data_IF_659546587805
#
_entry.id   IF_659546587805
#
_cell.length_a   1.000
_cell.length_b   1.000
_cell.length_c   1.000
_cell.angle_alpha   90.00
_cell.angle_beta   90.00
_cell.angle_gamma   90.00
#
_symmetry.space_group_name_H-M   'P 1'
#
loop_
_entity.id
_entity.type
_entity.pdbx_description
1 polymer ?
#
# COMPACT_ATOMS: atom_id res chain seq x y z
N UNK A 1 5.54 -12.41 -8.91
CA UNK A 1 6.13 -11.68 -8.37
C UNK A 1 7.07 -10.37 -9.21
N UNK A 2 5.98 -8.92 -9.80
CA UNK A 2 6.89 -7.97 -10.17
C UNK A 2 7.48 -6.96 -9.04
N UNK A 3 8.36 -6.56 -9.42
CA UNK A 3 9.17 -5.59 -8.77
C UNK A 3 8.70 -4.16 -9.00
N UNK A 4 8.39 -3.54 -8.08
CA UNK A 4 8.16 -2.10 -8.33
C UNK A 4 8.51 -1.16 -7.53
N UNK A 5 8.05 0.33 -7.57
CA UNK A 5 8.34 1.33 -7.12
C UNK A 5 7.47 2.15 -6.65
N UNK A 6 7.37 2.93 -5.43
CA UNK A 6 6.35 3.99 -5.44
C UNK A 6 6.93 5.28 -6.18
N UNK A 7 5.83 6.25 -6.26
CA UNK A 7 6.05 7.52 -6.69
C UNK A 7 4.97 8.26 -6.62
N UNK A 8 5.15 9.19 -5.97
CA UNK A 8 4.24 10.62 -6.48
C UNK A 8 3.96 10.92 -7.29
N UNK A 9 3.10 11.96 -7.95
CA UNK A 9 2.49 12.32 -9.67
C UNK A 9 3.60 13.40 -9.37
N UNK A 10 4.11 14.20 -8.90
CA UNK A 10 5.16 15.46 -9.00
C UNK A 10 6.25 15.08 -9.68
N UNK A 11 6.96 13.61 -8.51
CA UNK A 11 8.19 12.79 -9.22
C UNK A 11 7.86 12.05 -10.47
N UNK A 12 6.84 11.66 -10.87
CA UNK A 12 6.88 10.54 -12.37
C UNK A 12 7.89 10.35 -13.07
N UNK A 13 8.02 12.05 -13.42
CA UNK A 13 9.00 11.94 -14.47
C UNK A 13 10.25 11.38 -14.21
N UNK A 14 10.47 11.87 -13.03
CA UNK A 14 12.10 11.04 -12.69
C UNK A 14 11.85 9.49 -12.67
N UNK A 15 11.14 9.04 -11.87
CA UNK A 15 10.68 7.98 -11.80
C UNK A 15 10.42 7.21 -12.60
N UNK A 16 10.10 7.41 -14.03
CA UNK A 16 10.24 6.97 -15.07
C UNK A 16 11.45 6.75 -15.91
N UNK A 17 11.92 8.04 -16.14
CA UNK A 17 13.55 7.90 -16.24
C UNK A 17 14.25 6.69 -15.34
N UNK A 18 14.26 6.43 -14.43
CA UNK A 18 14.96 5.47 -13.63
C UNK A 18 14.25 4.41 -14.09
N UNK A 19 13.16 3.89 -14.26
CA UNK A 19 12.64 2.90 -14.49
C UNK A 19 13.22 2.21 -15.99
N UNK A 20 13.37 3.67 -17.05
CA UNK A 20 13.96 3.22 -18.17
C UNK A 20 15.37 2.44 -18.38
N UNK A 21 16.07 2.70 -16.78
CA UNK A 21 17.34 2.26 -16.84
C UNK A 21 17.85 1.07 -15.86
N UNK A 22 16.39 0.42 -15.43
CA UNK A 22 16.76 -0.69 -14.73
C UNK A 22 15.40 -1.47 -14.82
N UNK A 23 15.72 -2.03 -15.92
CA UNK A 23 14.79 -3.24 -16.70
C UNK A 23 14.06 -4.08 -15.85
N UNK A 24 14.67 -4.59 -14.64
CA UNK A 24 13.87 -5.58 -13.63
C UNK A 24 12.48 -4.66 -12.91
N UNK A 25 12.80 -3.81 -12.70
CA UNK A 25 10.89 -2.70 -12.65
C UNK A 25 10.00 -2.87 -13.28
N UNK A 26 8.68 -3.60 -12.94
CA UNK A 26 7.87 -3.82 -14.26
C UNK A 26 6.56 -3.46 -13.51
N UNK A 27 6.50 -2.34 -12.60
CA UNK A 27 5.58 -1.87 -11.77
C UNK A 27 5.75 -0.45 -11.19
N UNK A 28 4.87 -0.09 -11.12
CA UNK A 28 4.95 1.37 -10.54
C UNK A 28 3.52 1.25 -9.67
N UNK A 29 3.96 1.97 -8.66
CA UNK A 29 2.65 2.24 -7.16
C UNK A 29 2.43 4.09 -7.17
N UNK A 30 1.20 4.61 -7.70
CA UNK A 30 1.38 6.20 -8.07
C UNK A 30 0.64 6.36 -6.83
N UNK A 31 0.92 7.36 -5.99
CA UNK A 31 0.04 8.42 -4.97
C UNK A 31 -0.73 9.42 -5.76
N UNK A 32 -2.13 9.25 -5.98
CA UNK A 32 -2.73 10.19 -6.33
C UNK A 32 -3.92 11.04 -5.39
N UNK A 33 -3.41 12.04 -4.96
CA UNK A 33 -4.23 12.60 -3.54
C UNK A 33 -5.49 12.92 -4.53
N UNK A 34 -5.45 13.68 -5.76
CA UNK A 34 -7.02 14.92 -5.99
C UNK A 34 -6.97 14.11 -7.37
N UNK A 35 -8.87 14.18 -7.68
CA UNK A 35 -9.53 13.99 -9.07
C UNK A 35 -8.57 15.10 -10.51
N UNK A 36 -8.14 15.95 -10.08
CA UNK A 36 -7.09 16.74 -11.24
C UNK A 36 -5.93 15.79 -11.08
N UNK A 37 -5.47 14.98 -10.83
CA UNK A 37 -4.35 14.92 -10.68
C UNK A 37 -4.24 13.23 -11.94
N UNK A 38 -5.64 13.02 -11.78
CA UNK A 38 -5.64 12.07 -12.71
C UNK A 38 -5.52 12.79 -14.39
N UNK A 39 -5.90 13.58 -14.45
CA UNK A 39 -5.69 14.24 -16.06
C UNK A 39 -4.26 14.45 -16.38
N UNK A 40 -3.35 14.88 -14.85
CA UNK A 40 -1.82 14.66 -15.23
C UNK A 40 -1.45 13.70 -15.79
N UNK A 41 -1.53 12.78 -14.67
CA UNK A 41 -1.40 11.29 -15.26
C UNK A 41 -1.17 10.74 -16.63
N UNK A 42 -1.90 11.28 -17.32
CA UNK A 42 -2.70 10.52 -18.80
C UNK A 42 -0.95 10.69 -19.43
N UNK A 43 -0.79 12.91 -19.23
CA UNK A 43 0.46 13.48 -20.05
C UNK A 43 1.76 12.31 -20.15
N UNK A 44 1.38 10.86 -19.00
CA UNK A 44 2.29 10.18 -18.80
C UNK A 44 2.13 8.97 -19.54
N UNK A 45 0.81 8.51 -19.85
CA UNK A 45 0.47 7.00 -20.49
C UNK A 45 1.35 6.81 -21.11
N UNK A 46 1.70 7.03 -22.47
CA UNK A 46 2.13 6.43 -23.93
C UNK A 46 3.99 6.37 -23.16
N UNK A 47 4.35 6.90 -21.91
CA UNK A 47 5.84 6.58 -21.39
C UNK A 47 5.79 5.31 -20.96
N UNK A 48 4.72 5.20 -19.48
CA UNK A 48 4.29 4.58 -18.93
C UNK A 48 4.06 2.95 -19.51
N UNK A 49 3.24 2.71 -20.91
CA UNK A 49 2.88 2.23 -21.60
C UNK A 49 4.35 1.57 -22.36
N UNK A 50 4.85 2.35 -22.94
CA UNK A 50 6.66 2.18 -23.57
C UNK A 50 7.23 1.19 -22.89
N UNK A 51 7.08 1.39 -21.54
CA UNK A 51 8.09 1.28 -20.35
C UNK A 51 7.35 -0.75 -20.42
N UNK A 52 6.33 -0.83 -20.50
CA UNK A 52 5.67 -1.78 -20.25
C UNK A 52 5.33 -1.79 -18.78
N UNK A 53 5.11 -0.95 -18.24
CA UNK A 53 5.37 -0.57 -16.41
C UNK A 53 3.59 -0.96 -16.21
N UNK A 54 3.01 -1.78 -15.24
CA UNK A 54 1.89 -2.12 -14.46
C UNK A 54 1.81 -1.20 -13.69
N UNK A 55 0.78 -0.78 -13.12
CA UNK A 55 0.24 0.52 -12.50
C UNK A 55 -1.27 0.23 -11.13
N UNK A 56 0.02 0.36 -9.66
CA UNK A 56 -0.85 0.36 -9.00
C UNK A 56 -1.45 1.70 -8.40
N UNK A 57 -2.29 1.92 -7.94
CA UNK A 57 -2.70 3.58 -7.07
C UNK A 57 -2.72 3.23 -5.52
N UNK A 58 -2.18 4.37 -5.49
CA UNK A 58 -2.08 4.53 -3.51
C UNK A 58 -3.08 5.45 -3.41
N UNK A 59 -4.04 5.67 -2.50
CA UNK A 59 -5.25 6.40 -2.31
C UNK A 59 -4.52 7.23 -0.87
N UNK A 60 -5.15 8.42 -1.34
CA UNK A 60 -4.21 9.50 0.04
C UNK A 60 -4.51 8.69 1.42
N UNK A 61 -3.60 9.71 2.02
CA UNK A 61 -2.99 9.57 3.17
C UNK A 61 -4.15 9.52 4.54
N UNK A 62 -4.96 10.72 3.52
CA UNK A 62 -6.19 11.37 4.41
C UNK A 62 -7.20 10.70 4.64
N UNK A 63 -7.36 9.54 3.83
CA UNK A 63 -8.81 8.65 3.59
C UNK A 63 -9.02 8.11 4.99
N UNK A 64 -9.85 7.91 5.20
CA UNK A 64 -10.53 7.32 6.62
C UNK A 64 -11.77 6.62 6.29
N UNK A 65 -11.65 5.44 5.71
CA UNK A 65 -12.45 4.06 6.12
C UNK A 65 -13.58 3.95 7.28
N UNK A 66 -12.94 4.16 8.45
CA UNK A 66 -14.04 4.05 10.03
C UNK A 66 -14.74 5.44 9.93
N UNK A 67 -14.53 6.65 9.36
CA UNK A 67 -15.11 7.54 9.71
C UNK A 67 -16.68 7.23 10.25
N UNK A 68 -16.82 7.75 11.14
CA UNK A 68 -18.06 8.02 11.72
C UNK A 68 -19.40 8.82 11.29
N UNK A 69 -19.24 9.61 10.58
CA UNK A 69 -19.68 11.06 10.04
C UNK A 69 -19.89 10.36 8.88
N UNK A 70 -21.43 9.75 8.40
CA UNK A 70 -21.87 9.06 7.31
C UNK A 70 -21.65 10.12 5.74
N UNK A 71 -21.96 11.12 6.22
CA UNK A 71 -21.81 11.87 4.86
C UNK A 71 -20.25 11.93 4.52
N UNK A 72 -19.30 11.98 5.44
CA UNK A 72 -17.72 11.94 4.84
C UNK A 72 -17.77 10.71 4.54
N UNK A 73 -17.95 9.86 5.01
CA UNK A 73 -17.70 8.05 4.68
C UNK A 73 -18.14 8.07 3.15
N UNK A 74 -19.02 8.86 2.83
CA UNK A 74 -19.89 8.60 1.71
C UNK A 74 -19.34 8.95 0.64
N UNK A 75 -18.35 10.65 0.90
CA UNK A 75 -17.68 11.21 0.19
C UNK A 75 -16.92 10.61 -0.11
N UNK A 76 -16.17 9.80 0.60
CA UNK A 76 -14.24 8.51 0.15
C UNK A 76 -15.24 8.25 -0.75
N UNK A 77 -16.16 7.37 -0.41
CA UNK A 77 -16.24 6.12 -1.70
C UNK A 77 -16.97 6.74 -2.94
N UNK A 78 -17.09 7.97 -2.88
CA UNK A 78 -17.57 8.50 -4.45
C UNK A 78 -16.39 9.22 -4.69
N UNK A 79 -15.59 9.40 -3.87
CA UNK A 79 -13.80 10.07 -4.47
C UNK A 79 -12.93 9.16 -4.93
N UNK A 80 -12.90 7.75 -4.19
CA UNK A 80 -12.64 6.53 -5.01
C UNK A 80 -12.92 6.14 -6.05
N UNK A 81 -14.77 5.93 -6.40
CA UNK A 81 -15.29 5.43 -7.65
C UNK A 81 -14.61 7.18 -8.80
N UNK A 82 -14.89 7.76 -8.38
CA UNK A 82 -14.61 8.63 -9.16
C UNK A 82 -13.27 8.61 -9.79
N UNK A 83 -12.09 8.70 -9.14
CA UNK A 83 -10.94 8.27 -9.36
C UNK A 83 -10.68 6.92 -10.19
N UNK A 84 -11.83 5.85 -10.01
CA UNK A 84 -11.39 5.01 -11.06
C UNK A 84 -11.98 5.14 -12.57
N UNK A 85 -13.14 6.32 -12.31
CA UNK A 85 -13.64 6.39 -13.45
C UNK A 85 -13.02 7.31 -14.38
N UNK A 86 -11.94 8.30 -13.79
CA UNK A 86 -11.01 9.05 -14.75
C UNK A 86 -9.86 8.42 -14.94
N UNK A 87 -9.66 7.27 -14.54
CA UNK A 87 -8.49 6.50 -14.23
C UNK A 87 -8.69 5.34 -15.85
N UNK A 88 -9.75 5.11 -16.39
CA UNK A 88 -10.30 3.99 -17.30
C UNK A 88 -9.48 3.84 -18.07
N UNK A 89 -8.79 4.79 -18.59
CA UNK A 89 -7.89 4.69 -20.18
C UNK A 89 -6.83 3.97 -19.10
N UNK A 90 -6.53 3.56 -17.69
CA UNK A 90 -5.07 3.01 -17.42
C UNK A 90 -5.81 1.43 -17.02
N UNK A 91 -4.61 0.46 -17.20
CA UNK A 91 -5.23 -0.57 -16.61
C UNK A 91 -4.30 -1.08 -15.04
N UNK A 92 -5.55 -0.05 -14.39
CA UNK A 92 -4.89 -0.48 -12.56
C UNK A 92 -4.92 -1.73 -12.38
N UNK A 93 -4.28 -2.27 -11.70
CA UNK A 93 -3.93 -3.67 -10.75
C UNK A 93 -4.46 -3.53 -9.61
N UNK A 94 -4.55 -2.37 -8.41
CA UNK A 94 -4.93 -2.83 -7.58
C UNK A 94 -5.12 -0.79 -7.36
N UNK A 95 -6.26 -0.71 -5.74
CA UNK A 95 -5.94 0.70 -5.45
C UNK A 95 -5.15 0.30 -3.59
N UNK A 96 -4.35 0.78 -3.31
CA UNK A 96 -3.84 0.72 -2.08
C UNK A 96 -4.63 1.95 -1.02
N UNK A 97 -5.05 1.32 0.21
CA UNK A 97 -5.14 2.52 1.43
C UNK A 97 -5.07 1.98 2.82
N UNK A 98 -4.91 2.76 3.31
CA UNK A 98 -4.97 2.50 4.90
C UNK A 98 -6.31 2.67 5.39
N UNK A 99 -6.23 2.09 6.40
CA UNK A 99 -7.98 2.01 6.64
C UNK A 99 -8.17 3.48 7.63
N UNK A 100 -7.16 4.25 8.01
CA UNK A 100 -7.86 5.40 8.58
C UNK A 100 -6.97 5.68 9.87
N UNK A 101 -8.01 6.20 10.90
CA UNK A 101 -7.84 6.79 12.29
C UNK A 101 -8.74 7.31 12.71
N UNK A 102 -8.51 6.94 13.89
CA UNK A 102 -9.60 7.48 14.85
C UNK A 102 -8.64 8.07 15.99
N UNK A 103 -9.88 9.34 17.43
CA UNK A 103 -9.50 9.74 18.58
C UNK A 103 -9.33 8.03 19.37
N UNK A 104 -7.46 8.11 19.76
CA UNK A 104 -7.30 7.20 20.89
C UNK A 104 -8.07 6.60 21.84
N UNK A 105 -8.59 7.46 22.71
CA UNK A 105 -9.77 7.46 23.60
C UNK A 105 -11.25 6.51 23.24
N UNK A 106 -11.61 6.56 22.07
CA UNK A 106 -12.42 6.33 20.96
C UNK A 106 -12.40 4.94 20.95
N UNK A 107 -11.04 4.56 19.96
CA UNK A 107 -10.02 3.64 19.64
C UNK A 107 -10.32 2.20 20.73
N UNK A 108 -9.80 2.93 21.64
CA UNK A 108 -9.53 1.64 22.97
C UNK A 108 -10.56 1.10 23.61
N UNK A 109 -11.54 1.72 23.11
CA UNK A 109 -12.90 1.31 24.02
C UNK A 109 -14.36 0.74 22.86
N UNK A 110 -13.57 1.20 21.68
CA UNK A 110 -14.85 0.98 20.70
C UNK A 110 -14.20 -0.01 19.36
N UNK A 111 -13.06 -0.50 19.51
CA UNK A 111 -12.36 -0.68 18.23
C UNK A 111 -13.16 -1.46 17.60
N UNK A 112 -13.83 -2.54 17.55
CA UNK A 112 -14.93 -3.43 16.72
C UNK A 112 -16.03 -2.30 15.94
N UNK A 113 -16.24 -1.56 16.82
CA UNK A 113 -17.26 -0.46 15.93
C UNK A 113 -16.67 0.50 14.91
N UNK A 114 -15.21 0.33 15.03
CA UNK A 114 -14.68 1.14 13.83
C UNK A 114 -14.28 0.21 13.05
N UNK A 115 -13.98 -0.96 13.39
CA UNK A 115 -13.58 -2.32 12.38
C UNK A 115 -14.50 -2.41 11.36
N UNK A 116 -16.06 -2.16 12.13
CA UNK A 116 -17.01 -2.67 11.57
C UNK A 116 -17.55 -1.46 10.57
N UNK A 117 -17.64 -0.22 10.90
CA UNK A 117 -17.88 0.87 9.62
C UNK A 117 -16.68 0.77 8.46
N UNK A 118 -15.29 0.79 8.86
CA UNK A 118 -14.20 -0.21 7.72
C UNK A 118 -14.78 -0.97 6.48
N UNK A 119 -15.37 -1.86 7.36
CA UNK A 119 -16.16 -3.49 6.62
C UNK A 119 -16.87 -3.21 5.56
N UNK A 120 -18.06 -2.03 6.24
CA UNK A 120 -19.69 -1.42 5.75
C UNK A 120 -18.54 -0.58 4.58
N UNK A 121 -17.31 0.22 4.73
CA UNK A 121 -17.18 0.81 3.71
C UNK A 121 -16.53 0.05 2.59
N UNK A 122 -15.67 -1.02 2.92
CA UNK A 122 -15.29 -1.53 1.75
C UNK A 122 -16.11 -2.78 1.30
N UNK A 123 -17.51 -2.94 1.69
CA UNK A 123 -18.37 -3.52 1.24
C UNK A 123 -19.24 -2.82 -0.03
N UNK A 124 -19.65 -1.29 0.15
CA UNK A 124 -20.20 -0.23 -0.22
C UNK A 124 -19.17 0.22 -1.46
N UNK A 125 -18.23 0.32 -1.31
CA UNK A 125 -17.09 0.61 -2.74
C UNK A 125 -17.38 -0.12 -4.11
N UNK A 126 -17.96 0.71 -4.91
CA UNK A 126 -18.51 -0.07 -5.61
C UNK A 126 -17.37 0.38 -7.08
N UNK A 127 -16.70 -0.57 -7.42
CA UNK A 127 -15.45 -0.33 -8.63
C UNK A 127 -16.00 -1.65 -9.25
N UNK A 128 -14.97 -1.27 -10.68
CA UNK A 128 -14.62 -2.38 -11.39
C UNK A 128 -15.14 -3.52 -11.31
N UNK A 129 -15.71 -4.61 -11.77
CA UNK A 129 -15.99 -6.29 -11.17
C UNK A 129 -14.22 -6.70 -10.92
N UNK A 130 -13.46 -6.44 -12.03
CA UNK A 130 -11.72 -6.71 -11.61
C UNK A 130 -10.53 -6.20 -10.93
N UNK A 131 -11.55 -4.89 -10.12
CA UNK A 131 -10.38 -4.04 -9.73
C UNK A 131 -10.07 -4.86 -8.00
N UNK A 132 -9.29 -4.59 -7.66
CA UNK A 132 -8.16 -5.32 -6.42
C UNK A 132 -8.32 -3.79 -5.66
N UNK A 133 -8.75 -4.10 -3.94
CA UNK A 133 -8.50 -3.10 -2.87
C UNK A 133 -7.52 -4.15 -1.94
N UNK A 134 -6.04 -3.19 -2.03
CA UNK A 134 -5.25 -3.86 -1.15
C UNK A 134 -5.57 -2.74 0.25
N UNK A 135 -5.39 -3.54 1.59
CA UNK A 135 -5.46 -2.74 2.47
C UNK A 135 -3.93 -2.65 3.61
N UNK A 136 -3.64 -2.06 3.54
CA UNK A 136 -1.61 -1.68 4.22
C UNK A 136 -1.92 -1.37 5.82
N UNK A 137 -0.74 -2.71 6.11
CA UNK A 137 -0.42 -2.25 7.37
C UNK A 137 0.22 -0.86 7.86
N UNK A 138 -0.10 -0.06 9.04
CA UNK A 138 -0.18 1.02 9.53
C UNK A 138 0.88 1.12 10.89
N UNK A 139 0.91 2.10 11.70
CA UNK A 139 1.85 2.02 12.68
C UNK A 139 0.98 3.10 13.44
N UNK A 140 0.99 3.50 14.98
CA UNK A 140 0.81 4.50 15.46
C UNK A 140 1.27 4.92 16.53
N UNK A 141 1.70 6.39 16.60
CA UNK A 141 2.83 6.74 17.20
C UNK A 141 1.81 7.60 18.85
N UNK A 142 2.86 8.23 19.15
CA UNK A 142 2.11 8.38 20.29
C UNK A 142 1.22 10.27 20.22
N UNK A 143 0.09 10.46 20.57
CA UNK A 143 -0.89 11.03 19.87
C UNK A 143 -2.47 11.01 20.73
N UNK A 144 -3.27 12.21 19.97
CA UNK A 144 -4.58 11.72 20.29
C UNK A 144 -5.06 10.94 19.18
N UNK A 145 -4.95 10.72 18.46
CA UNK A 145 -5.40 9.73 16.47
C UNK A 145 -4.70 8.47 17.21
N UNK A 146 -5.06 7.60 16.45
CA UNK A 146 -4.50 6.27 16.33
C UNK A 146 -5.21 5.46 14.75
N UNK A 147 -3.92 4.97 14.50
CA UNK A 147 -4.03 4.75 13.25
C UNK A 147 -5.04 3.01 13.37
N UNK A 148 -6.01 3.04 12.60
CA UNK A 148 -6.66 1.28 12.31
C UNK A 148 -5.60 0.68 11.69
N UNK A 149 -5.57 -0.67 11.98
CA UNK A 149 -4.83 -1.63 10.67
C UNK A 149 -3.16 -1.74 11.08
N UNK A 150 -3.05 -1.01 12.51
CA UNK A 150 -1.84 -1.35 13.14
C UNK A 150 -1.59 -2.68 13.54
N UNK A 151 -2.81 -3.28 13.69
CA UNK A 151 -2.57 -5.03 14.58
C UNK A 151 -3.64 -6.09 13.26
N UNK A 152 -2.60 -7.41 13.37
CA UNK A 152 -3.31 -8.43 12.58
C UNK A 152 -4.68 -8.63 12.97
N UNK A 153 -5.00 -8.31 14.47
CA UNK A 153 -6.29 -8.26 14.55
C UNK A 153 -7.60 -8.01 13.67
N UNK A 154 -7.14 -6.85 13.18
CA UNK A 154 -7.77 -5.47 12.39
C UNK A 154 -8.17 -6.33 10.96
N UNK A 155 -7.01 -7.11 10.13
CA UNK A 155 -7.18 -7.64 9.29
C UNK A 155 -8.01 -8.68 9.63
N UNK A 156 -8.20 -9.80 10.23
CA UNK A 156 -8.88 -10.74 10.76
C UNK A 156 -10.19 -10.36 10.85
N UNK A 157 -10.24 -9.14 11.21
CA UNK A 157 -12.11 -9.37 12.26
C UNK A 157 -12.23 -8.34 10.67
N UNK A 158 -11.84 -7.53 9.72
CA UNK A 158 -12.21 -7.27 8.16
C UNK A 158 -12.30 -8.54 7.33
N UNK A 159 -11.24 -9.53 7.33
CA UNK A 159 -11.29 -9.86 6.20
C UNK A 159 -12.18 -11.31 6.13
N UNK A 160 -12.79 -11.66 7.40
CA UNK A 160 -13.77 -12.84 7.99
C UNK A 160 -15.24 -11.78 8.38
N UNK A 161 -15.70 -10.29 7.62
CA UNK A 161 -16.63 -9.87 8.19
C UNK A 161 -16.88 -9.55 6.42
N UNK A 162 -16.28 -8.48 5.52
CA UNK A 162 -15.92 -8.37 4.17
C UNK A 162 -17.31 -9.18 2.97
N UNK A 163 -17.58 -9.07 2.26
CA UNK A 163 -18.18 -9.80 0.99
C UNK A 163 -17.54 -9.53 -0.13
N UNK A 164 -16.85 -8.26 -0.06
CA UNK A 164 -15.61 -8.10 -1.14
C UNK A 164 -14.54 -9.10 -0.97
N UNK A 165 -14.52 -10.10 -1.98
CA UNK A 165 -13.70 -11.39 -1.67
C UNK A 165 -12.49 -10.56 -2.68
N UNK A 166 -12.37 -9.42 -3.60
CA UNK A 166 -10.90 -8.63 -3.82
C UNK A 166 -10.57 -7.82 -3.11
N UNK A 167 -10.49 -8.08 -2.09
CA UNK A 167 -10.08 -6.72 -1.08
C UNK A 167 -8.62 -8.30 0.00
N UNK A 168 -7.52 -7.48 -0.24
CA UNK A 168 -6.02 -8.18 0.39
C UNK A 168 -5.56 -7.04 1.16
N UNK A 169 -4.11 -7.75 2.09
CA UNK A 169 -3.64 -6.60 2.44
C UNK A 169 -2.42 -6.44 1.99
N UNK A 170 -1.92 -4.91 1.63
CA UNK A 170 -0.39 -4.87 1.49
C UNK A 170 0.39 -4.68 2.83
N UNK A 171 1.73 -6.17 2.86
CA UNK A 171 2.08 -5.88 3.94
C UNK A 171 3.38 -4.94 3.69
N UNK A 172 3.55 -3.77 4.08
CA UNK A 172 4.79 -2.80 4.52
C UNK A 172 5.63 -2.79 5.77
N UNK A 173 6.49 -3.12 5.30
CA UNK A 173 7.80 -3.76 6.31
C UNK A 173 8.58 -2.22 7.17
N UNK A 174 8.12 -1.66 6.35
CA UNK A 174 8.66 -0.14 7.66
C UNK A 174 8.04 0.13 8.23
N UNK A 175 6.19 0.27 8.49
CA UNK A 175 5.65 0.46 9.07
C UNK A 175 5.30 -1.01 10.28
N UNK A 176 5.88 -2.17 9.74
CA UNK A 176 5.89 -3.50 10.78
C UNK A 176 7.32 -2.81 11.98
N UNK A 177 8.23 -2.40 11.19
CA UNK A 177 9.50 -2.30 12.04
C UNK A 177 9.44 -1.27 13.53
N UNK A 178 8.45 -0.13 12.79
CA UNK A 178 7.94 0.51 14.00
C UNK A 178 6.81 0.02 14.79
N UNK A 179 5.41 -0.54 14.18
CA UNK A 179 4.16 -1.49 14.86
C UNK A 179 4.23 -3.02 14.97
N UNK A 180 5.47 -3.41 15.32
CA UNK A 180 5.62 -5.20 14.75
C UNK A 180 3.64 -5.70 15.52
N UNK A 181 3.66 -6.71 14.48
CA UNK A 181 2.83 -7.77 14.82
C UNK A 181 3.09 -8.55 13.75
N UNK A 182 1.99 -10.07 14.09
CA UNK A 182 2.69 -11.43 13.34
C UNK A 182 1.53 -11.48 11.82
N UNK A 183 1.50 -10.44 11.09
CA UNK A 183 1.36 -10.09 9.67
C UNK A 183 1.74 -11.62 8.66
N UNK A 184 2.78 -11.85 8.49
CA UNK A 184 3.19 -13.20 7.65
C UNK A 184 2.47 -14.18 7.93
N UNK A 185 2.58 -14.44 9.41
CA UNK A 185 2.31 -15.73 10.41
C UNK A 185 0.74 -15.96 9.84
N UNK A 186 -0.30 -14.59 10.00
CA UNK A 186 -1.60 -15.18 10.02
C UNK A 186 -2.14 -14.72 8.71
N UNK A 187 -1.57 -13.78 7.84
CA UNK A 187 -2.34 -12.90 6.71
C UNK A 187 -1.64 -13.91 5.28
N UNK A 188 -0.74 -14.32 5.18
CA UNK A 188 0.39 -14.73 4.22
C UNK A 188 -0.61 -15.04 3.00
N UNK A 189 -1.67 -15.66 2.75
CA UNK A 189 -3.04 -16.23 1.93
C UNK A 189 -3.84 -14.82 1.18
N UNK A 190 -3.29 -13.94 2.25
CA UNK A 190 -4.24 -12.52 1.78
C UNK A 190 -3.25 -11.41 1.69
N UNK A 191 -1.89 -11.45 1.95
CA UNK A 191 -0.71 -10.41 1.03
C UNK A 191 -0.40 -10.37 0.31
N UNK A 192 -0.85 -9.72 -1.17
CA UNK A 192 -0.99 -9.90 -2.37
C UNK A 192 0.05 -8.42 -3.31
N UNK A 193 0.15 -7.76 -1.64
CA UNK A 193 1.09 -6.64 -2.62
C UNK A 193 2.42 -6.18 -1.17
N UNK A 194 3.40 -6.47 -1.44
CA UNK A 194 4.18 -5.71 -0.35
C UNK A 194 4.90 -4.51 -0.70
N UNK A 195 5.28 -3.48 0.37
CA UNK A 195 5.77 -2.29 0.10
C UNK A 195 6.99 -2.52 1.27
N UNK A 196 7.89 -2.69 0.88
CA UNK A 196 9.42 -2.76 1.10
C UNK A 196 10.22 -1.86 1.15
N UNK A 197 10.68 -1.52 2.54
CA UNK A 197 11.27 -0.08 3.06
C UNK A 197 11.82 -0.92 4.47
N UNK A 198 13.22 -0.37 4.51
CA UNK A 198 13.83 -0.38 5.87
C UNK A 198 13.83 1.15 6.91
N UNK A 199 13.75 0.65 8.15
CA UNK A 199 14.04 1.76 8.84
C UNK A 199 15.02 1.76 10.12
N UNK A 200 14.86 3.13 11.18
CA UNK A 200 15.28 2.69 12.63
C UNK A 200 13.95 2.09 13.25
N UNK A 201 13.80 1.56 12.90
CA UNK A 201 12.17 1.03 14.31
C UNK A 201 11.77 1.98 15.16
N UNK A 202 11.68 3.37 14.57
CA UNK A 202 11.27 4.79 15.18
C UNK A 202 10.61 5.74 14.89
N UNK A 203 10.73 6.03 13.17
CA UNK A 203 10.30 6.69 12.18
C UNK A 203 10.92 6.13 10.75
N UNK A 204 9.69 6.56 10.29
CA UNK A 204 8.95 5.84 8.92
C UNK A 204 9.94 6.68 8.18
N UNK A 205 11.26 5.94 7.68
CA UNK A 205 11.86 6.81 6.78
C UNK A 205 12.64 6.76 5.73
N UNK A 206 12.10 5.14 5.39
CA UNK A 206 11.74 4.31 3.61
C UNK A 206 13.48 4.73 3.20
N UNK A 207 14.26 3.93 4.08
CA UNK A 207 15.70 3.81 3.44
C UNK A 207 15.55 1.94 3.07
N UNK A 208 17.12 2.44 2.07
CA UNK A 208 17.09 0.93 1.60
C UNK A 208 17.49 -0.47 2.01
N UNK A 209 17.26 -1.47 1.25
CA UNK A 209 17.27 -2.60 2.28
C UNK A 209 18.76 -2.82 2.95
N UNK A 210 19.32 -2.91 4.13
CA UNK A 210 20.35 -3.57 5.22
C UNK A 210 20.61 -2.31 5.53
N UNK A 211 19.69 -1.20 5.41
CA UNK A 211 20.22 0.11 5.70
C UNK A 211 20.25 0.67 7.23
N UNK A 212 18.79 -0.76 7.92
CA UNK A 212 17.86 -0.09 8.64
C UNK A 212 18.09 -1.31 9.77
N UNK A 213 16.64 -1.98 10.41
CA UNK A 213 16.93 -2.77 11.33
C UNK A 213 16.51 -4.20 10.77
N UNK A 214 16.02 -4.13 9.61
CA UNK A 214 14.79 -5.11 8.61
C UNK A 214 15.98 -6.06 9.03
N UNK A 215 15.84 -7.51 9.22
CA UNK A 215 16.82 -8.69 9.78
C UNK A 215 16.95 -9.47 8.01
N UNK A 216 17.79 -9.93 8.09
CA UNK A 216 17.93 -10.96 6.46
C UNK A 216 16.99 -12.17 6.70
N UNK A 217 16.63 -12.45 7.59
CA UNK A 217 15.58 -13.78 8.07
C UNK A 217 14.11 -13.12 7.38
N UNK A 218 14.00 -11.51 8.25
CA UNK A 218 12.73 -11.26 7.45
C UNK A 218 12.72 -10.86 6.12
N UNK A 219 13.56 -10.76 5.89
CA UNK A 219 13.44 -10.60 3.96
C UNK A 219 13.41 -11.90 3.42
N UNK A 220 14.34 -12.63 3.76
CA UNK A 220 13.65 -14.15 2.97
C UNK A 220 12.28 -14.73 3.94
N UNK A 221 11.78 -14.30 4.42
CA UNK A 221 10.42 -15.05 4.87
C UNK A 221 9.15 -13.64 3.93
N UNK A 222 9.79 -12.61 3.24
CA UNK A 222 9.04 -11.85 2.75
C UNK A 222 8.75 -12.26 1.25
N UNK A 223 10.42 -12.16 0.36
CA UNK A 223 10.94 -12.72 -0.79
C UNK A 223 10.17 -14.83 -0.83
N UNK A 224 9.99 -15.33 -0.02
CA UNK A 224 9.20 -16.62 0.02
C UNK A 224 7.49 -16.36 -0.34
N UNK A 225 7.12 -15.61 0.39
CA UNK A 225 5.43 -15.05 0.35
C UNK A 225 5.33 -15.05 -1.20
N UNK A 226 6.35 -14.67 -2.30
CA UNK A 226 5.77 -14.84 -3.62
C UNK A 226 4.28 -13.44 -3.80
N UNK A 227 4.46 -12.24 -3.22
CA UNK A 227 3.37 -11.35 -3.48
C UNK A 227 3.51 -10.88 -5.29
N UNK A 228 2.24 -10.74 -5.51
CA UNK A 228 1.85 -10.24 -7.04
C UNK A 228 3.38 -8.81 -7.33
N UNK A 229 2.73 -8.17 -6.79
CA UNK A 229 3.73 -6.76 -6.35
C UNK A 229 4.39 -6.95 -4.89
N UNK A 230 5.80 -6.35 -5.44
CA UNK A 230 6.62 -6.18 -4.19
C UNK A 230 7.21 -4.91 -4.57
N UNK A 231 6.88 -3.74 -3.89
CA UNK A 231 6.64 -2.12 -4.05
C UNK A 231 7.95 -1.56 -3.68
N UNK A 232 9.50 -1.05 -4.27
CA UNK A 232 10.52 -0.59 -3.19
C UNK A 232 9.74 0.87 -2.86
N UNK A 233 9.33 0.96 -1.85
CA UNK A 233 9.15 2.13 -1.18
C UNK A 233 10.43 2.83 -0.46
N UNK A 234 10.96 3.58 -1.41
CA UNK A 234 12.70 4.28 -0.97
C UNK A 234 12.94 4.83 -1.15
N UNK A 235 13.79 5.86 -1.24
CA UNK A 235 14.75 6.98 -2.14
C UNK A 235 14.58 6.35 -3.02
N UNK A 236 14.98 7.02 -4.86
CA UNK A 236 15.46 6.01 -5.30
C UNK A 236 16.69 5.91 -5.55
N UNK A 237 17.36 6.63 -5.25
CA UNK A 237 19.06 6.62 -4.76
C UNK A 237 19.56 5.25 -4.54
N UNK A 238 18.73 4.72 -3.57
CA UNK A 238 18.80 3.26 -3.36
C UNK A 238 18.52 2.34 -3.96
N UNK A 239 17.52 2.45 -4.61
CA UNK A 239 16.92 1.12 -6.00
C UNK A 239 17.97 0.23 -5.94
N UNK A 240 19.30 0.39 -7.07
CA UNK A 240 19.74 -0.46 -7.66
C UNK A 240 20.98 -1.24 -6.75
N UNK A 241 20.86 -0.78 -5.46
CA UNK A 241 21.32 -1.09 -4.04
C UNK A 241 20.76 -2.31 -3.25
N UNK A 242 19.57 -1.72 -3.40
CA UNK A 242 18.14 -2.79 -2.53
C UNK A 242 18.40 -4.09 -3.64
N UNK A 243 17.93 -3.62 -4.82
CA UNK A 243 17.66 -4.43 -6.07
C UNK A 243 19.08 -6.01 -5.76
N UNK A 244 20.08 -5.61 -6.43
CA UNK A 244 21.74 -6.00 -5.90
C UNK A 244 21.79 -7.07 -4.38
N UNK A 245 20.93 -6.18 -3.43
CA UNK A 245 21.30 -7.26 -1.72
C UNK A 245 19.70 -8.22 -1.92
N UNK A 246 18.82 -7.81 -2.37
CA UNK A 246 17.86 -8.67 -2.91
C UNK A 246 18.07 -10.07 -3.64
N UNK A 247 18.82 -9.65 -4.61
CA UNK A 247 19.58 -10.86 -5.75
C UNK A 247 20.31 -11.78 -4.98
N UNK A 248 21.10 -11.08 -4.28
CA UNK A 248 21.83 -11.79 -3.12
C UNK A 248 21.59 -12.94 -1.92
N UNK A 249 20.79 -11.83 -1.49
CA UNK A 249 20.09 -13.10 -0.52
C UNK A 249 19.05 -14.23 -1.44
N UNK A 250 18.28 -13.71 -2.58
CA UNK A 250 17.71 -14.85 -3.10
C UNK A 250 18.66 -15.60 -3.62
N UNK A 251 20.22 -15.73 -3.75
CA UNK A 251 21.11 -16.61 -4.25
C UNK A 251 21.33 -17.74 -2.75
N UNK A 252 21.21 -17.34 -1.74
CA UNK A 252 21.73 -18.06 -0.37
C UNK A 252 20.61 -19.42 0.12
N UNK A 253 19.44 -19.45 -0.49
CA UNK A 253 18.25 -20.08 0.16
C UNK A 253 17.13 -20.45 -1.16
#
# INVERSE_FOLDING_TARGET
MRIGVSTLLFNIKECLVMCEKIDVIKHIEIGIDNIKECSELYEYRDYINKLGLSIGIHLPMELNTCENIEYIKDSWIKYIQELEKNLEGFNIEYFNLHLGYVMKNRLSKNRDKYLNISSEFLDNIKLNKNTVITIENTYSKDGDFCNIGNKVYDFEYIFNKIKNDKTYLCYDTGHYLINKDEYIKNMKDKIKVIHLSDNDGINDIHIGIGKGILSEKHIIEVLKLNPDYLVLEINYEHIKDTIKKLNSIKSTY
#
